data_IF_644055045359
#
_entry.id   IF_644055045359
#
_cell.length_a   1.000
_cell.length_b   1.000
_cell.length_c   1.000
_cell.angle_alpha   90.00
_cell.angle_beta   90.00
_cell.angle_gamma   90.00
#
_symmetry.space_group_name_H-M   'P 1'
#
loop_
_entity.id
_entity.type
_entity.pdbx_description
1 polymer ?
#
# COMPACT_ATOMS: atom_id res chain seq x y z
N UNK A 1 -7.99 -2.74 29.98
CA UNK A 1 -9.47 -3.61 29.27
C UNK A 1 -9.58 -2.11 28.48
N UNK A 2 -9.80 -0.93 29.10
CA UNK A 2 -10.67 0.15 27.77
C UNK A 2 -9.01 0.50 26.90
N UNK A 3 -7.97 0.41 27.79
CA UNK A 3 -7.02 1.17 27.14
C UNK A 3 -6.30 0.37 26.00
N UNK A 4 -6.20 -0.94 26.11
CA UNK A 4 -5.58 -1.92 25.47
C UNK A 4 -6.71 -1.50 24.07
N UNK A 5 -7.36 -2.05 24.09
CA UNK A 5 -8.90 -1.87 22.97
C UNK A 5 -8.88 -0.87 22.33
N UNK A 6 -8.42 0.93 22.68
CA UNK A 6 -7.96 1.68 22.35
C UNK A 6 -6.90 1.45 21.16
N UNK A 7 -5.75 1.17 21.49
CA UNK A 7 -4.57 0.95 21.23
C UNK A 7 -4.71 -0.11 20.22
N UNK A 8 -5.24 -1.21 19.74
CA UNK A 8 -5.15 -1.78 18.88
C UNK A 8 -5.96 -1.00 17.83
N UNK A 9 -7.09 -0.26 17.95
CA UNK A 9 -7.92 0.00 17.43
C UNK A 9 -6.91 1.02 17.06
N UNK A 10 -6.25 2.15 17.39
CA UNK A 10 -5.51 2.70 17.02
C UNK A 10 -4.94 2.18 15.90
N UNK A 11 -4.06 1.18 16.18
CA UNK A 11 -3.10 0.54 15.28
C UNK A 11 -3.68 0.27 14.14
N UNK A 12 -5.01 0.09 14.40
CA UNK A 12 -5.85 -0.81 13.08
C UNK A 12 -6.11 0.53 12.23
N UNK A 13 -6.67 1.33 12.74
CA UNK A 13 -7.25 3.18 11.66
C UNK A 13 -5.76 3.05 11.14
N UNK A 14 -4.61 3.16 11.89
CA UNK A 14 -2.96 3.34 11.34
C UNK A 14 -2.60 2.65 9.65
N UNK A 15 -2.46 1.40 10.01
CA UNK A 15 -2.25 0.52 9.23
C UNK A 15 -3.60 0.56 7.85
N UNK A 16 -4.88 0.60 8.07
CA UNK A 16 -5.54 0.74 7.15
C UNK A 16 -5.73 2.37 6.25
N UNK A 17 -5.45 3.47 7.14
CA UNK A 17 -5.54 4.43 6.86
C UNK A 17 -4.40 4.76 6.46
N UNK A 18 -3.42 4.99 6.77
CA UNK A 18 -2.30 5.31 6.30
C UNK A 18 -1.56 4.17 4.94
N UNK A 19 -2.07 3.04 4.85
CA UNK A 19 -2.09 2.13 3.44
C UNK A 19 -2.61 2.86 2.52
N UNK A 20 -3.86 3.08 2.43
CA UNK A 20 -5.00 3.85 1.53
C UNK A 20 -4.80 5.13 1.02
N UNK A 21 -4.08 6.20 1.98
CA UNK A 21 -3.75 7.29 2.09
C UNK A 21 -2.37 7.49 0.47
N UNK A 22 -1.52 6.21 1.09
CA UNK A 22 -0.60 5.70 0.24
C UNK A 22 -0.72 5.34 -1.64
N UNK A 23 -1.67 4.71 -1.22
CA UNK A 23 -2.35 4.36 -2.68
C UNK A 23 -3.36 5.35 -3.61
N UNK A 24 -3.95 5.97 -2.83
CA UNK A 24 -4.95 7.23 -3.08
C UNK A 24 -3.25 8.24 -3.81
N UNK A 25 -2.86 8.69 -2.94
CA UNK A 25 -1.43 9.30 -3.24
C UNK A 25 -0.70 8.77 -5.06
N UNK A 26 -0.20 7.46 -4.93
CA UNK A 26 0.40 6.91 -5.78
C UNK A 26 -0.56 6.63 -6.81
N UNK A 27 -1.86 6.51 -6.91
CA UNK A 27 -2.65 6.24 -8.09
C UNK A 27 -2.92 7.73 -8.72
N UNK A 28 -2.76 8.85 -8.21
CA UNK A 28 -2.83 10.15 -8.40
C UNK A 28 -1.85 10.55 -9.21
N UNK A 29 -0.86 10.43 -8.46
CA UNK A 29 0.77 10.72 -9.36
C UNK A 29 0.35 9.79 -10.90
N UNK A 30 -0.21 8.90 -10.55
CA UNK A 30 -0.11 8.20 -11.78
C UNK A 30 -1.55 9.01 -13.19
N UNK A 31 -2.19 8.84 -12.29
CA UNK A 31 -3.15 9.48 -13.09
C UNK A 31 -2.80 10.60 -13.81
N UNK A 32 -2.30 11.35 -13.44
CA UNK A 32 -1.77 12.85 -13.99
C UNK A 32 -0.76 12.61 -15.06
N UNK A 33 0.11 12.10 -14.94
CA UNK A 33 0.69 11.53 -15.81
C UNK A 33 0.35 10.74 -16.88
N UNK A 34 -1.46 10.00 -16.77
CA UNK A 34 -1.88 9.47 -17.75
C UNK A 34 -2.38 10.47 -18.75
N UNK A 35 -3.37 11.12 -17.89
CA UNK A 35 -4.26 12.59 -18.36
C UNK A 35 -3.08 13.59 -19.08
N UNK A 36 -1.78 13.80 -19.43
CA UNK A 36 -0.70 14.37 -19.87
C UNK A 36 -0.38 13.53 -21.10
N UNK A 37 -0.33 12.10 -21.24
CA UNK A 37 0.03 11.13 -21.65
C UNK A 37 -0.60 11.13 -23.45
N UNK A 38 -2.11 10.50 -22.78
CA UNK A 38 -2.95 10.36 -22.98
C UNK A 38 -3.36 11.76 -24.64
N UNK A 39 -3.28 12.56 -24.48
CA UNK A 39 -2.79 13.66 -25.58
C UNK A 39 -2.24 13.41 -26.81
N UNK A 40 -0.75 12.66 -26.24
CA UNK A 40 0.38 12.52 -27.31
C UNK A 40 0.22 10.78 -28.03
N UNK A 41 -0.19 9.88 -27.27
CA UNK A 41 -0.20 8.83 -27.40
C UNK A 41 -1.53 7.78 -26.55
N UNK A 42 -2.61 8.00 -27.38
CA UNK A 42 -4.18 8.10 -27.27
C UNK A 42 -4.61 6.10 -26.91
N UNK A 43 -4.11 5.71 -28.00
CA UNK A 43 -3.78 4.31 -28.31
C UNK A 43 -2.84 3.22 -27.26
N UNK A 44 -2.24 3.94 -26.22
CA UNK A 44 -1.57 3.29 -25.03
C UNK A 44 -2.30 3.04 -23.92
N UNK A 45 -3.23 3.28 -23.69
CA UNK A 45 -4.43 3.78 -22.53
C UNK A 45 -4.21 2.21 -21.99
N UNK A 46 -4.27 1.06 -22.33
CA UNK A 46 -4.56 0.26 -21.67
C UNK A 46 -2.90 -0.32 -20.61
N UNK A 47 -2.14 0.38 -21.60
CA UNK A 47 -0.63 0.62 -20.55
C UNK A 47 -0.58 1.13 -19.65
N UNK A 48 -1.10 2.65 -19.82
CA UNK A 48 -1.42 3.41 -18.48
C UNK A 48 -1.96 3.32 -17.19
N UNK A 49 -2.89 2.11 -17.96
CA UNK A 49 -3.97 1.99 -16.71
C UNK A 49 -3.17 0.81 -16.08
N UNK A 50 -2.68 -0.49 -16.93
CA UNK A 50 -1.37 -0.92 -16.33
C UNK A 50 -0.64 -0.75 -15.27
N UNK A 51 0.38 0.64 -15.66
CA UNK A 51 1.03 0.82 -14.76
C UNK A 51 0.42 1.92 -13.50
N UNK A 52 -1.08 2.48 -13.59
CA UNK A 52 -0.99 3.19 -13.02
C UNK A 52 -2.09 2.22 -11.99
N UNK A 53 -2.28 1.16 -12.03
CA UNK A 53 -3.26 0.45 -11.00
C UNK A 53 -1.91 -0.23 -10.55
N UNK A 54 -0.49 -0.34 -10.32
CA UNK A 54 0.47 -0.97 -9.25
C UNK A 54 0.06 -0.53 -7.94
N UNK A 55 0.31 1.00 -7.54
CA UNK A 55 0.22 1.77 -6.44
C UNK A 55 -0.96 1.19 -5.48
N UNK A 56 -2.00 0.80 -6.15
CA UNK A 56 -3.25 0.34 -5.34
C UNK A 56 -2.84 -0.55 -4.20
N UNK A 57 -1.70 -1.86 -4.41
CA UNK A 57 -1.80 -3.48 -3.60
C UNK A 57 -1.59 -2.41 -2.02
N UNK A 58 -0.81 -1.24 -2.16
CA UNK A 58 -0.80 -1.22 -0.51
C UNK A 58 -2.18 -1.18 0.38
N UNK A 59 -3.21 -0.47 -0.01
CA UNK A 59 -4.30 0.03 0.63
C UNK A 59 -5.03 -1.50 0.56
N UNK A 60 -4.89 -2.39 -0.41
CA UNK A 60 -5.32 -3.76 -0.28
C UNK A 60 -4.62 -4.42 0.94
N UNK A 61 -3.49 -4.33 1.50
CA UNK A 61 -2.57 -4.71 2.05
C UNK A 61 -2.92 -4.58 3.74
N UNK A 62 -3.12 -3.26 3.71
CA UNK A 62 -3.69 -2.57 5.14
C UNK A 62 -4.71 -3.28 5.28
N UNK A 63 -6.07 -3.17 4.30
CA UNK A 63 -7.46 -3.79 4.46
C UNK A 63 -6.75 -5.39 4.98
N UNK A 64 -6.15 -6.31 4.20
CA UNK A 64 -5.73 -8.06 4.71
C UNK A 64 -5.50 -7.93 6.25
N UNK A 65 -3.84 -7.08 6.50
CA UNK A 65 -3.48 -6.63 7.85
C UNK A 65 -4.59 -6.68 8.89
N UNK A 66 -5.73 -6.15 8.81
CA UNK A 66 -7.19 -5.62 9.69
C UNK A 66 -7.28 -7.00 9.99
N UNK A 67 -7.52 -8.03 9.05
CA UNK A 67 -8.37 -9.26 8.95
C UNK A 67 -7.43 -10.00 9.50
N UNK A 68 -6.58 -10.18 9.40
CA UNK A 68 -5.46 -10.63 10.41
C UNK A 68 -5.00 -10.94 11.67
N UNK A 69 -5.93 -9.39 12.06
CA UNK A 69 -5.89 -8.93 13.67
C UNK A 69 -7.05 -8.89 14.12
N UNK A 70 -8.18 -9.02 13.14
CA UNK A 70 -9.35 -8.56 13.73
C UNK A 70 -9.83 -9.62 14.47
N UNK A 71 -9.58 -10.81 14.63
CA UNK A 71 -10.11 -12.01 15.69
C UNK A 71 -9.43 -11.89 16.84
N UNK A 72 -8.50 -11.03 17.23
CA UNK A 72 -8.12 -10.53 18.73
C UNK A 72 -8.85 -9.40 19.34
N UNK A 73 -8.97 -8.50 18.94
CA UNK A 73 -9.95 -7.25 19.43
C UNK A 73 -11.34 -7.25 19.67
N UNK A 74 -11.11 -8.51 20.84
CA UNK A 74 -12.47 -8.34 22.30
C UNK A 74 -11.93 -7.30 22.96
N UNK A 75 -13.42 -7.24 24.25
CA UNK A 75 -13.58 -6.83 25.12
C UNK A 75 -12.04 -7.40 26.52
N UNK A 76 -11.91 -8.53 25.93
CA UNK A 76 -10.86 -9.06 27.26
C UNK A 76 -8.98 -9.20 26.26
N UNK A 77 -9.03 -8.17 25.48
CA UNK A 77 -8.06 -7.72 25.19
C UNK A 77 -6.65 -7.70 25.75
N UNK A 78 -5.45 -8.57 25.44
CA UNK A 78 -4.27 -8.51 26.68
C UNK A 78 -3.70 -7.23 25.90
N UNK A 79 -2.69 -6.86 27.06
CA UNK A 79 -2.17 -5.53 27.19
C UNK A 79 -1.31 -5.76 25.75
N UNK A 80 -0.23 -7.14 25.96
CA UNK A 80 0.40 -7.51 24.69
C UNK A 80 -0.07 -7.90 23.32
N UNK A 81 -1.31 -8.11 22.95
CA UNK A 81 -2.00 -8.08 21.93
C UNK A 81 -2.61 -6.79 21.71
N UNK A 82 -2.99 -5.81 22.33
CA UNK A 82 -3.09 -4.44 21.93
C UNK A 82 -2.00 -3.39 21.69
N UNK A 83 -1.01 -3.89 22.34
CA UNK A 83 0.15 -3.12 22.16
C UNK A 83 0.82 -3.87 20.64
N UNK A 84 0.97 -5.16 20.35
CA UNK A 84 1.24 -5.90 19.23
C UNK A 84 0.82 -5.45 17.83
N UNK A 85 -0.86 -5.19 17.92
CA UNK A 85 -1.49 -4.79 17.14
C UNK A 85 -1.45 -3.14 16.68
N UNK A 86 -0.91 -2.10 17.57
CA UNK A 86 -0.70 -1.05 17.14
C UNK A 86 0.22 -0.84 16.38
N UNK A 87 1.89 -1.71 17.05
CA UNK A 87 2.90 -1.93 16.88
C UNK A 87 3.16 -1.82 15.19
N UNK A 88 2.41 -3.17 14.19
CA UNK A 88 2.69 -4.21 13.68
C UNK A 88 1.32 -2.79 12.34
N UNK A 89 0.68 -2.64 13.14
CA UNK A 89 -0.50 -1.62 12.70
C UNK A 89 0.39 -0.09 12.11
N UNK A 90 1.21 0.45 12.98
CA UNK A 90 2.14 1.85 12.54
C UNK A 90 3.03 1.42 11.83
N UNK A 91 3.70 0.31 11.57
CA UNK A 91 4.50 -0.34 10.73
C UNK A 91 4.52 -0.50 9.28
N UNK A 92 3.12 -1.34 9.06
CA UNK A 92 2.46 -1.70 8.15
C UNK A 92 1.90 -0.24 7.62
N UNK A 93 1.36 0.82 8.32
CA UNK A 93 0.57 1.48 7.78
C UNK A 93 1.67 2.65 6.89
N UNK A 94 2.89 2.99 8.08
CA UNK A 94 3.93 3.95 7.32
C UNK A 94 4.72 3.22 5.85
N UNK A 95 5.16 2.44 6.26
CA UNK A 95 5.32 1.61 4.83
C UNK A 95 4.88 1.37 3.70
N UNK A 96 3.37 1.16 3.91
CA UNK A 96 2.55 0.77 2.69
C UNK A 96 2.58 2.84 2.45
N UNK A 97 2.20 4.00 3.40
CA UNK A 97 1.83 5.18 2.62
C UNK A 97 3.59 5.47 1.99
N UNK A 98 4.52 5.06 2.54
CA UNK A 98 5.04 5.75 1.32
C UNK A 98 5.94 4.77 0.31
N UNK A 99 5.75 3.62 0.47
CA UNK A 99 5.69 2.63 -1.01
C UNK A 99 4.98 3.27 -1.84
N UNK A 100 4.00 3.44 -1.48
CA UNK A 100 3.04 3.26 -2.64
C UNK A 100 3.22 5.09 -3.23
N UNK A 101 3.35 5.84 -2.65
CA UNK A 101 3.86 6.71 -3.47
C UNK A 101 5.14 6.97 -4.12
N UNK A 102 6.12 6.55 -3.59
CA UNK A 102 7.38 5.71 -4.55
C UNK A 102 6.91 5.36 -5.71
N UNK A 103 6.44 4.08 -5.42
CA UNK A 103 5.84 3.21 -6.55
C UNK A 103 4.92 3.84 -7.64
N UNK A 104 3.75 5.14 -7.12
CA UNK A 104 3.55 5.72 -8.26
C UNK A 104 4.50 6.82 -8.86
N UNK A 105 5.71 7.02 -8.29
CA UNK A 105 6.63 8.50 -8.75
C UNK A 105 7.09 7.43 -9.59
N UNK A 106 8.05 6.29 -9.98
CA UNK A 106 7.98 4.95 -10.76
C UNK A 106 7.48 4.92 -12.04
N UNK A 107 5.76 4.25 -11.46
CA UNK A 107 5.09 4.38 -12.79
C UNK A 107 4.79 5.56 -13.44
N UNK A 108 4.63 6.67 -12.97
CA UNK A 108 4.15 8.02 -14.06
C UNK A 108 5.03 8.50 -14.49
N UNK A 109 6.66 8.00 -14.22
CA UNK A 109 7.78 8.44 -15.45
C UNK A 109 7.84 7.57 -16.43
N UNK A 110 7.41 5.99 -16.05
CA UNK A 110 7.06 4.77 -17.48
C UNK A 110 6.01 5.53 -17.80
N UNK A 111 5.16 5.79 -17.40
CA UNK A 111 3.68 6.25 -18.06
C UNK A 111 4.13 7.44 -18.90
N UNK A 112 4.52 8.45 -19.08
CA UNK A 112 5.23 9.82 -19.63
C UNK A 112 6.41 9.09 -20.42
N UNK A 113 6.72 7.90 -20.51
CA UNK A 113 8.11 8.15 -21.32
C UNK A 113 7.25 6.96 -22.43
N UNK A 114 6.62 6.30 -22.16
CA UNK A 114 5.60 5.48 -22.86
C UNK A 114 4.53 6.66 -23.81
N UNK A 115 3.97 7.51 -23.59
CA UNK A 115 3.99 8.65 -23.71
C UNK A 115 4.60 9.30 -24.90
N UNK A 116 6.10 9.20 -24.80
CA UNK A 116 6.85 9.97 -25.78
C UNK A 116 7.27 8.76 -26.76
N UNK A 117 6.26 7.42 -26.54
CA UNK A 117 7.10 6.62 -27.80
C UNK A 117 8.17 5.88 -27.21
N UNK A 118 8.68 5.55 -25.94
CA UNK A 118 9.50 4.79 -25.93
C UNK A 118 8.85 3.46 -25.65
N UNK A 119 9.54 2.48 -25.75
CA UNK A 119 9.00 1.22 -24.90
C UNK A 119 9.45 0.63 -23.36
N UNK A 120 9.59 1.68 -22.56
CA UNK A 120 9.63 1.40 -21.08
C UNK A 120 9.00 0.60 -20.38
N UNK A 121 7.95 -0.06 -20.52
CA UNK A 121 6.72 -0.43 -20.09
C UNK A 121 7.29 -1.69 -18.64
N UNK A 122 7.79 -2.66 -19.31
CA UNK A 122 8.26 -3.69 -18.69
C UNK A 122 9.93 -3.40 -17.62
N UNK A 123 10.67 -2.68 -18.23
CA UNK A 123 11.69 -2.34 -17.18
C UNK A 123 10.88 -1.11 -16.53
N UNK A 124 10.00 -0.20 -16.74
CA UNK A 124 9.16 0.11 -15.36
C UNK A 124 8.37 -0.73 -14.22
N UNK A 125 7.79 -1.73 -14.72
CA UNK A 125 6.94 -2.48 -13.85
C UNK A 125 7.72 -3.42 -12.80
N UNK A 126 9.15 -3.69 -13.63
CA UNK A 126 10.76 -4.31 -12.62
C UNK A 126 10.58 -3.55 -11.95
N UNK A 127 10.58 -2.24 -12.38
CA UNK A 127 11.42 -0.84 -11.26
C UNK A 127 10.20 -0.62 -9.98
N UNK A 128 9.33 -0.54 -10.40
CA UNK A 128 8.01 -0.81 -9.45
C UNK A 128 7.69 -2.07 -8.52
N UNK A 129 8.29 -3.09 -8.83
CA UNK A 129 8.20 -3.94 -7.59
C UNK A 129 9.12 -3.85 -6.53
N UNK A 130 10.17 -2.90 -6.61
CA UNK A 130 11.64 -2.54 -5.93
C UNK A 130 10.24 -1.92 -4.37
N UNK A 131 9.45 -0.72 -4.48
CA UNK A 131 8.91 -0.29 -3.42
C UNK A 131 7.86 -1.51 -2.99
N UNK A 132 7.43 -2.28 -3.91
CA UNK A 132 6.12 -3.22 -3.76
C UNK A 132 6.58 -3.92 -2.91
N UNK A 133 7.88 -5.02 -3.03
CA UNK A 133 8.37 -5.76 -2.10
C UNK A 133 8.61 -5.13 -0.27
N UNK A 134 9.18 -4.38 -0.42
CA UNK A 134 8.94 -3.70 0.98
C UNK A 134 7.15 -3.44 1.71
N UNK A 135 6.02 -3.37 1.02
CA UNK A 135 5.12 -2.94 1.64
C UNK A 135 4.35 -5.00 1.58
N UNK A 136 5.16 -6.03 0.98
CA UNK A 136 4.89 -7.40 1.17
C UNK A 136 5.37 -7.66 2.42
N UNK A 137 7.11 -6.92 2.55
CA UNK A 137 7.48 -7.50 4.06
C UNK A 137 6.46 -6.92 5.27
N UNK A 138 6.34 -5.59 5.18
CA UNK A 138 5.83 -5.22 5.93
C UNK A 138 4.30 -6.12 6.60
N UNK A 139 3.54 -6.01 5.43
CA UNK A 139 2.45 -7.26 5.41
C UNK A 139 2.29 -8.47 6.17
N UNK A 140 3.89 -8.94 5.52
CA UNK A 140 3.99 -10.67 6.15
C UNK A 140 4.56 -10.33 7.45
N UNK A 141 4.87 -9.03 8.11
CA UNK A 141 5.26 -9.16 9.86
C UNK A 141 3.95 -9.43 10.04
N UNK A 142 3.05 -8.33 9.57
CA UNK A 142 1.27 -8.38 10.19
C UNK A 142 0.71 -9.65 10.63
N UNK A 143 1.27 -10.66 9.70
CA UNK A 143 0.78 -12.06 9.54
C UNK A 143 1.68 -13.19 10.42
N UNK A 144 2.61 -12.49 10.57
CA UNK A 144 2.96 -13.64 11.33
C UNK A 144 3.55 -13.31 12.87
N UNK A 145 3.05 -11.80 13.29
CA UNK A 145 2.66 -11.16 14.41
C UNK A 145 1.02 -11.73 14.99
N UNK A 146 0.53 -11.73 13.72
CA UNK A 146 -1.22 -12.21 14.53
C UNK A 146 -1.37 -13.54 14.46
N UNK A 147 -0.06 -14.93 14.01
CA UNK A 147 -0.20 -16.06 13.92
C UNK A 147 0.26 -16.33 15.56
N UNK A 148 0.78 -15.36 16.39
CA UNK A 148 1.65 -15.17 17.49
C UNK A 148 0.72 -14.83 18.82
N UNK A 149 -0.44 -14.68 18.31
CA UNK A 149 -0.91 -13.82 19.30
C UNK A 149 -2.11 -14.83 19.88
N UNK A 150 -2.46 -15.53 19.19
CA UNK A 150 -3.13 -16.42 19.77
C UNK A 150 -2.36 -17.69 20.83
#
# INVERSE_FOLDING_TARGET
>A
MLTNLILAYLGIALMVGLCGIGSAYGLTICGNSVVGSLKKRPEALGTYILLSALPSTQGIYGFVGYFMVAGYVTPEISALQGAAIFGVGLALGIVGLVSAVRQGQVCANGIAATGAGHNVTAGTMIMAAFPEFYAILALLVVILVGNTLG
#
